data_IF_182350120918
#
_entry.id   IF_182350120918
#
_cell.length_a   1.000
_cell.length_b   1.000
_cell.length_c   1.000
_cell.angle_alpha   90.00
_cell.angle_beta   90.00
_cell.angle_gamma   90.00
#
_symmetry.space_group_name_H-M   'P 1'
#
loop_
_entity.id
_entity.type
_entity.pdbx_description
1 polymer ?
#
# COMPACT_ATOMS: atom_id res chain seq x y z
N UNK A 1 -30.10 7.59 21.94
CA UNK A 1 -28.93 6.37 20.95
C UNK A 1 -29.49 5.39 21.39
N UNK A 2 -30.47 4.61 20.54
CA UNK A 2 -30.94 3.39 20.54
C UNK A 2 -29.57 2.47 20.12
N UNK A 3 -29.52 1.27 21.12
CA UNK A 3 -28.77 0.43 20.82
C UNK A 3 -29.74 -0.59 19.88
N UNK A 4 -29.34 -0.70 18.24
CA UNK A 4 -29.84 -1.79 17.73
C UNK A 4 -30.05 -3.20 18.11
N UNK A 5 -30.68 -2.97 19.42
CA UNK A 5 -30.63 -5.06 20.52
C UNK A 5 -30.28 -6.24 19.55
N UNK A 6 -29.20 -6.16 18.52
CA UNK A 6 -29.20 -7.68 18.28
C UNK A 6 -28.00 -7.28 16.86
N UNK A 7 -27.19 -6.40 17.21
CA UNK A 7 -26.06 -6.38 16.17
C UNK A 7 -24.75 -7.51 16.80
N UNK A 8 -23.69 -8.06 15.81
CA UNK A 8 -22.43 -8.58 16.47
C UNK A 8 -22.14 -7.55 17.62
N UNK A 9 -21.02 -8.53 18.53
CA UNK A 9 -20.40 -7.52 19.17
C UNK A 9 -18.76 -6.93 18.41
N UNK A 10 -18.30 -6.96 17.35
CA UNK A 10 -17.85 -6.89 16.22
C UNK A 10 -18.49 -5.55 15.28
N UNK A 11 -19.90 -5.38 15.51
CA UNK A 11 -20.28 -4.19 14.64
C UNK A 11 -20.37 -3.01 15.78
N UNK A 12 -20.11 -1.75 14.92
CA UNK A 12 -19.70 -0.52 15.59
C UNK A 12 -20.40 0.39 14.58
N UNK A 13 -21.58 0.25 13.98
CA UNK A 13 -22.13 1.05 12.66
C UNK A 13 -22.33 2.53 13.14
N UNK A 14 -21.26 3.19 11.75
CA UNK A 14 -21.55 4.60 11.89
C UNK A 14 -23.19 5.52 11.37
N UNK A 15 -23.85 5.84 12.49
CA UNK A 15 -25.23 6.45 12.45
C UNK A 15 -25.03 7.68 11.38
N UNK A 16 -25.92 7.70 10.47
CA UNK A 16 -26.03 8.90 9.10
C UNK A 16 -27.23 9.30 9.87
N UNK A 17 -26.80 11.17 10.25
CA UNK A 17 -27.97 11.59 10.26
C UNK A 17 -29.46 11.82 9.50
N UNK A 18 -30.33 12.02 9.65
CA UNK A 18 -31.55 12.39 8.81
C UNK A 18 -31.50 13.85 8.13
N UNK A 19 -30.46 14.52 8.14
CA UNK A 19 -30.33 15.25 6.99
C UNK A 19 -28.89 15.32 7.07
N UNK A 20 -28.44 14.48 6.92
CA UNK A 20 -26.92 13.83 5.80
C UNK A 20 -27.25 14.39 3.95
N UNK A 21 -26.34 15.39 4.29
CA UNK A 21 -26.30 15.98 2.53
C UNK A 21 -26.37 15.35 1.39
N UNK A 22 -25.39 13.79 1.88
CA UNK A 22 -25.16 12.85 0.72
C UNK A 22 -26.29 11.58 0.81
N UNK A 23 -26.36 10.87 2.24
CA UNK A 23 -26.83 9.80 2.40
C UNK A 23 -28.52 10.06 2.24
N UNK A 24 -29.35 11.28 3.22
CA UNK A 24 -30.65 11.16 3.06
C UNK A 24 -31.38 11.05 2.09
N UNK A 25 -31.17 11.18 0.31
CA UNK A 25 -31.54 11.19 -0.63
C UNK A 25 -32.04 9.69 -0.81
N UNK A 26 -30.85 8.45 -0.20
CA UNK A 26 -30.93 6.89 -0.48
C UNK A 26 -31.67 6.25 0.56
N UNK A 27 -31.85 7.15 1.95
CA UNK A 27 -32.85 6.89 3.46
C UNK A 27 -31.50 5.78 3.65
N UNK A 28 -30.59 6.26 3.84
CA UNK A 28 -29.49 5.36 4.21
C UNK A 28 -29.38 5.93 5.96
N UNK A 29 -29.37 5.03 6.74
CA UNK A 29 -29.15 5.20 8.49
C UNK A 29 -28.28 5.16 8.78
N UNK A 30 -27.13 4.27 8.44
CA UNK A 30 -26.15 4.20 8.92
C UNK A 30 -24.85 3.31 7.80
N UNK A 31 -23.83 3.75 8.06
CA UNK A 31 -22.57 2.90 7.27
C UNK A 31 -21.95 1.73 8.09
N UNK A 32 -22.19 0.97 7.74
CA UNK A 32 -21.36 -0.47 8.09
C UNK A 32 -19.38 -0.38 8.39
N UNK A 33 -19.69 -0.75 9.51
CA UNK A 33 -18.08 -0.33 10.25
C UNK A 33 -17.73 -1.59 11.67
N UNK A 34 -16.66 -2.16 10.94
CA UNK A 34 -16.44 -3.59 11.66
C UNK A 34 -15.37 -2.74 12.65
N UNK A 35 -15.26 -3.68 14.38
CA UNK A 35 -14.09 -2.87 14.75
C UNK A 35 -12.86 -3.79 14.55
N UNK A 36 -11.55 -3.44 14.92
CA UNK A 36 -10.33 -4.03 14.05
C UNK A 36 -10.51 -5.23 15.44
N UNK A 37 -10.11 -6.01 15.24
CA UNK A 37 -9.60 -7.31 15.97
C UNK A 37 -8.33 -6.79 16.90
N UNK A 38 -8.45 -7.38 18.50
CA UNK A 38 -7.79 -7.03 19.71
C UNK A 38 -7.21 -8.47 20.06
N UNK A 39 -6.70 -7.68 21.35
CA UNK A 39 -5.89 -9.31 22.01
C UNK A 39 -6.82 -10.04 22.60
N UNK A 40 -7.98 -9.27 23.19
CA UNK A 40 -9.28 -10.30 23.35
C UNK A 40 -9.67 -11.33 22.52
N UNK A 41 -9.84 -11.01 21.32
CA UNK A 41 -10.41 -11.93 20.05
C UNK A 41 -9.19 -13.24 19.74
N UNK A 42 -7.80 -13.00 20.46
CA UNK A 42 -6.56 -13.93 20.21
C UNK A 42 -6.50 -14.52 21.51
N UNK A 43 -7.56 -14.93 22.46
CA UNK A 43 -7.87 -14.80 23.69
C UNK A 43 -6.38 -14.46 24.84
N UNK A 44 -6.18 -13.62 24.40
CA UNK A 44 -5.06 -12.71 25.18
C UNK A 44 -6.06 -11.36 25.94
N UNK A 45 -6.16 -11.71 27.13
CA UNK A 45 -7.15 -10.89 28.11
C UNK A 45 -6.30 -9.71 29.10
N UNK A 46 -5.74 -9.31 28.41
CA UNK A 46 -4.97 -7.80 28.48
C UNK A 46 -5.93 -6.97 28.50
N UNK A 47 -6.03 -5.95 29.61
CA UNK A 47 -6.84 -4.76 29.65
C UNK A 47 -6.48 -3.60 29.96
N UNK A 48 -6.60 -2.33 29.56
CA UNK A 48 -7.15 -2.23 27.94
C UNK A 48 -6.71 -3.01 27.00
N UNK A 49 -7.84 -3.44 26.19
CA UNK A 49 -7.49 -4.60 25.12
C UNK A 49 -6.90 -3.37 23.86
N UNK A 50 -5.82 -4.35 23.27
CA UNK A 50 -5.00 -3.62 22.30
C UNK A 50 -5.09 -4.34 21.07
N UNK A 51 -5.85 -3.24 19.93
CA UNK A 51 -5.65 -3.56 18.47
C UNK A 51 -4.28 -4.44 17.73
N UNK A 52 -3.64 -5.13 17.21
CA UNK A 52 -3.61 -6.31 16.30
C UNK A 52 -2.84 -5.61 15.24
N UNK A 53 -1.61 -5.56 14.61
CA UNK A 53 -0.82 -5.45 13.60
C UNK A 53 -1.10 -6.67 13.04
N UNK A 54 -1.13 -6.49 11.83
CA UNK A 54 -0.85 -8.12 10.97
C UNK A 54 0.35 -7.63 9.74
N UNK A 55 0.96 -6.74 9.83
CA UNK A 55 2.23 -6.78 9.14
C UNK A 55 3.18 -6.41 9.82
N UNK A 56 4.44 -6.60 9.66
CA UNK A 56 5.55 -6.40 10.05
C UNK A 56 6.13 -4.71 10.67
N UNK A 57 6.39 -4.67 11.82
CA UNK A 57 6.41 -2.81 11.87
C UNK A 57 7.85 -1.97 11.42
N UNK A 58 8.81 -2.97 10.65
CA UNK A 58 9.67 -2.43 9.83
C UNK A 58 9.18 -1.62 8.58
N UNK A 59 10.49 -1.20 8.01
CA UNK A 59 10.17 -0.70 6.81
C UNK A 59 11.08 -1.56 6.03
N UNK A 60 10.25 -3.14 5.60
CA UNK A 60 11.14 -4.05 5.11
C UNK A 60 10.37 -4.44 3.79
N UNK A 61 9.76 -3.25 3.04
CA UNK A 61 8.89 -3.72 1.86
C UNK A 61 8.15 -5.09 1.81
N UNK A 62 7.52 -5.45 3.30
CA UNK A 62 6.53 -6.71 3.34
C UNK A 62 5.32 -6.23 2.43
N UNK A 63 5.06 -5.38 2.39
CA UNK A 63 3.56 -5.17 0.68
C UNK A 63 4.08 -4.94 -0.20
N UNK A 64 5.42 -5.53 -0.47
CA UNK A 64 6.08 -6.69 -1.99
C UNK A 64 5.87 -7.94 -1.28
N UNK A 65 6.89 -8.10 -0.48
CA UNK A 65 7.64 -9.09 0.24
C UNK A 65 6.26 -10.35 1.28
N UNK A 66 5.21 -9.78 1.50
CA UNK A 66 4.28 -10.47 2.43
C UNK A 66 5.04 -10.05 4.08
N UNK A 67 3.86 -10.24 5.04
CA UNK A 67 4.27 -10.28 6.14
C UNK A 67 4.78 -11.63 7.01
N UNK A 68 4.71 -12.82 6.10
CA UNK A 68 3.93 -14.11 6.83
C UNK A 68 5.04 -15.26 5.88
N UNK A 69 5.20 -16.01 5.98
CA UNK A 69 5.93 -17.44 5.61
C UNK A 69 5.07 -18.10 4.12
N UNK A 70 3.69 -18.04 4.25
CA UNK A 70 2.92 -18.75 3.39
C UNK A 70 2.57 -17.67 2.63
N UNK A 71 2.38 -16.19 2.82
CA UNK A 71 1.88 -15.05 2.22
C UNK A 71 3.46 -15.01 0.67
N UNK A 72 4.92 -14.74 1.86
CA UNK A 72 6.39 -14.50 0.67
C UNK A 72 6.09 -16.27 0.12
N UNK A 73 6.08 -17.45 0.25
CA UNK A 73 6.19 -18.47 -0.40
C UNK A 73 5.53 -18.59 -1.62
N UNK A 74 3.92 -18.57 -1.39
CA UNK A 74 2.96 -18.04 -2.55
C UNK A 74 3.47 -16.89 -3.59
N UNK A 75 4.30 -15.98 -3.25
CA UNK A 75 4.41 -14.95 -4.48
C UNK A 75 5.97 -15.18 -5.34
N UNK A 76 6.48 -16.46 -4.80
CA UNK A 76 8.15 -16.76 -5.66
C UNK A 76 7.53 -17.41 -6.29
N UNK A 77 8.74 -17.84 -7.43
CA UNK A 77 8.26 -18.98 -8.19
C UNK A 77 9.23 -20.04 -7.76
N UNK A 78 10.14 -20.18 -7.02
CA UNK A 78 11.55 -20.64 -6.28
C UNK A 78 12.07 -21.12 -7.86
N UNK A 79 12.16 -20.42 -8.57
CA UNK A 79 13.34 -20.26 -9.99
C UNK A 79 13.71 -19.03 -9.94
N UNK A 80 15.51 -19.06 -9.88
CA UNK A 80 16.10 -17.61 -9.71
C UNK A 80 15.99 -16.44 -9.34
N UNK A 81 15.28 -16.85 -8.02
CA UNK A 81 14.81 -15.87 -6.97
C UNK A 81 13.83 -14.93 -7.15
N UNK A 82 12.90 -14.94 -8.48
CA UNK A 82 11.95 -14.11 -8.84
C UNK A 82 10.69 -14.33 -8.21
N UNK A 83 10.06 -13.54 -8.24
CA UNK A 83 8.62 -13.35 -7.69
C UNK A 83 7.60 -13.30 -9.23
N UNK A 84 6.48 -14.38 -8.96
CA UNK A 84 5.87 -14.80 -9.82
C UNK A 84 5.27 -13.50 -10.50
N UNK A 85 4.95 -13.56 -12.04
CA UNK A 85 4.16 -12.89 -12.60
C UNK A 85 3.43 -13.35 -13.91
N UNK A 86 2.43 -12.63 -13.91
CA UNK A 86 1.77 -12.56 -15.34
C UNK A 86 1.76 -11.79 -16.47
N UNK A 87 2.07 -12.25 -17.31
CA UNK A 87 2.10 -11.73 -18.51
C UNK A 87 1.71 -11.84 -19.48
N UNK A 88 1.08 -10.42 -19.89
CA UNK A 88 0.26 -9.81 -21.10
C UNK A 88 0.70 -10.33 -22.15
N UNK A 89 -0.52 -10.94 -23.51
CA UNK A 89 0.07 -11.13 -24.67
C UNK A 89 0.40 -10.13 -25.63
N UNK A 90 0.97 -8.76 -25.32
CA UNK A 90 2.05 -7.63 -25.55
C UNK A 90 3.16 -7.63 -24.61
N UNK A 91 3.56 -8.85 -23.90
CA UNK A 91 4.85 -9.22 -22.97
C UNK A 91 5.27 -8.33 -22.26
N UNK A 92 4.14 -7.71 -21.11
CA UNK A 92 4.01 -6.91 -20.65
C UNK A 92 3.57 -7.67 -18.86
N UNK A 93 4.58 -7.38 -18.16
CA UNK A 93 4.70 -8.12 -16.52
C UNK A 93 3.76 -7.41 -16.10
N UNK A 94 3.11 -8.02 -15.30
CA UNK A 94 2.02 -7.97 -13.87
C UNK A 94 1.93 -8.87 -12.58
N UNK A 95 1.41 -8.11 -11.18
CA UNK A 95 1.21 -9.36 -10.37
C UNK A 95 0.51 -10.63 -10.82
N UNK A 96 0.87 -11.31 -10.28
CA UNK A 96 -0.31 -13.03 -10.48
C UNK A 96 -1.53 -12.21 -9.67
N UNK A 97 -2.30 -13.06 -10.91
CA UNK A 97 -3.64 -12.69 -10.15
C UNK A 97 -4.58 -13.88 -8.42
N UNK A 98 -4.83 -13.20 -7.99
CA UNK A 98 -5.17 -13.49 -6.88
C UNK A 98 -6.16 -14.53 -6.91
N UNK A 99 -6.00 -15.69 -6.01
CA UNK A 99 -6.95 -16.96 -6.01
C UNK A 99 -8.69 -16.52 -5.46
N UNK A 100 -8.49 -15.55 -4.69
CA UNK A 100 -9.38 -14.93 -3.63
C UNK A 100 -10.02 -13.63 -3.94
N UNK A 101 -10.66 -13.44 -5.63
CA UNK A 101 -10.96 -12.02 -5.58
C UNK A 101 -12.04 -10.84 -5.22
N UNK A 102 -12.92 -12.05 -4.72
CA UNK A 102 -13.57 -11.40 -4.01
C UNK A 102 -13.19 -11.15 -2.26
N UNK A 103 -11.75 -10.77 -2.06
CA UNK A 103 -11.63 -10.41 -0.97
C UNK A 103 -11.03 -9.69 -1.13
N UNK A 104 -10.01 -9.53 -2.21
CA UNK A 104 -8.87 -8.31 -2.63
C UNK A 104 -9.80 -7.91 -3.27
N UNK A 105 -10.53 -7.60 -3.79
CA UNK A 105 -10.65 -6.65 -4.85
C UNK A 105 -12.69 -6.43 -5.63
N UNK A 106 -12.88 -5.88 -6.08
CA UNK A 106 -14.04 -5.57 -6.57
C UNK A 106 -14.38 -6.48 -8.13
N UNK A 107 -14.41 -7.63 -8.11
CA UNK A 107 -14.09 -8.34 -8.76
C UNK A 107 -15.41 -9.28 -9.86
N UNK A 108 -16.35 -8.94 -9.63
CA UNK A 108 -17.68 -8.95 -9.82
C UNK A 108 -18.11 -9.61 -11.07
N UNK A 109 -17.07 -9.20 -11.73
CA UNK A 109 -17.29 -9.25 -13.80
C UNK A 109 -15.25 -9.57 -13.99
N UNK A 110 -15.32 -10.89 -14.78
CA UNK A 110 -14.18 -11.05 -15.50
C UNK A 110 -13.02 -10.33 -15.55
N UNK A 111 -12.17 -9.74 -14.73
CA UNK A 111 -11.41 -8.78 -13.80
C UNK A 111 -9.67 -9.35 -13.56
N UNK A 112 -9.03 -8.79 -13.86
CA UNK A 112 -7.98 -8.86 -13.11
C UNK A 112 -7.63 -8.61 -11.70
N UNK A 113 -7.29 -9.09 -10.71
CA UNK A 113 -6.98 -9.00 -9.56
C UNK A 113 -5.86 -9.14 -8.72
N UNK A 114 -4.85 -8.32 -8.37
CA UNK A 114 -3.39 -8.64 -8.14
C UNK A 114 -3.00 -9.36 -6.91
N UNK A 115 -2.45 -10.64 -6.63
CA UNK A 115 -1.86 -10.90 -5.51
C UNK A 115 -0.72 -10.60 -5.49
N UNK A 116 -0.34 -9.52 -4.20
CA UNK A 116 0.75 -8.50 -3.49
C UNK A 116 0.84 -9.28 -2.28
N UNK A 117 2.16 -9.10 -1.89
CA UNK A 117 2.83 -8.92 -0.02
C UNK A 117 1.62 -8.25 0.80
N UNK A 118 1.05 -7.45 0.22
CA UNK A 118 -0.23 -6.78 1.17
C UNK A 118 -2.09 -7.33 0.58
N UNK A 119 -2.86 -6.96 1.52
CA UNK A 119 -4.12 -7.87 0.70
C UNK A 119 -4.90 -5.90 0.06
N UNK A 120 -4.43 -4.89 0.56
CA UNK A 120 -4.97 -3.89 -0.01
C UNK A 120 -3.75 -3.65 -1.55
N UNK A 121 -3.11 -4.12 -1.92
CA UNK A 121 -2.46 -3.76 -3.22
C UNK A 121 -3.21 -3.57 -4.14
N UNK A 122 -5.03 -4.08 -3.97
CA UNK A 122 -5.38 -3.34 -5.31
C UNK A 122 -6.26 -2.36 -4.98
N UNK A 123 -6.25 -1.47 -4.00
CA UNK A 123 -7.11 -0.76 -3.12
C UNK A 123 -7.52 0.32 -4.06
N UNK A 124 -6.26 0.64 -5.07
CA UNK A 124 -6.45 1.60 -6.22
C UNK A 124 -5.25 1.78 -6.99
N UNK A 125 -5.45 2.20 -8.08
CA UNK A 125 -4.49 2.48 -9.48
C UNK A 125 -3.26 2.52 -8.74
N UNK A 126 -3.01 3.70 -8.31
CA UNK A 126 -1.89 4.47 -8.02
C UNK A 126 -1.03 3.14 -6.78
N UNK A 127 -1.14 2.77 -5.94
CA UNK A 127 -1.04 1.42 -5.37
C UNK A 127 -0.22 0.29 -6.11
N UNK A 128 -1.39 -0.21 -6.68
CA UNK A 128 -1.15 -1.23 -8.08
C UNK A 128 -0.35 -1.00 -8.56
N UNK A 129 0.55 0.24 -8.91
CA UNK A 129 1.27 0.92 -9.97
C UNK A 129 2.47 0.50 -9.47
N UNK A 130 2.42 0.70 -7.99
CA UNK A 130 3.78 0.51 -7.06
C UNK A 130 3.80 -0.61 -6.91
N UNK A 131 3.18 -1.65 -6.74
CA UNK A 131 3.21 -3.02 -6.52
C UNK A 131 3.91 -3.72 -7.67
N UNK A 132 3.38 -3.18 -9.34
CA UNK A 132 3.95 -4.14 -10.06
C UNK A 132 5.30 -3.06 -10.31
N UNK A 133 5.54 -2.19 -9.62
CA UNK A 133 6.90 -1.17 -10.11
C UNK A 133 7.83 -2.03 -9.31
N UNK A 134 7.84 -2.15 -8.14
CA UNK A 134 8.87 -2.80 -7.42
C UNK A 134 8.95 -4.64 -7.66
N UNK A 135 8.00 -5.20 -8.23
CA UNK A 135 8.32 -6.80 -8.69
C UNK A 135 8.92 -6.74 -9.35
N UNK A 136 8.55 -5.68 -10.56
CA UNK A 136 9.51 -5.47 -11.73
C UNK A 136 11.09 -5.46 -11.67
N UNK A 137 11.23 -4.17 -10.45
CA UNK A 137 12.49 -4.00 -9.87
C UNK A 137 13.22 -5.54 -9.40
N UNK A 138 12.21 -5.98 -8.38
CA UNK A 138 13.03 -7.45 -7.82
C UNK A 138 13.64 -8.52 -8.93
N UNK A 139 12.64 -8.81 -9.80
CA UNK A 139 12.91 -9.64 -10.82
C UNK A 139 14.16 -9.25 -11.68
N UNK A 140 14.39 -7.91 -11.50
CA UNK A 140 15.42 -7.13 -12.57
C UNK A 140 16.38 -7.70 -11.79
N UNK A 141 16.45 -7.26 -10.25
CA UNK A 141 17.45 -7.64 -9.59
C UNK A 141 17.77 -9.00 -9.24
N UNK A 142 17.28 -9.89 -9.50
CA UNK A 142 17.59 -11.30 -9.62
C UNK A 142 18.48 -11.41 -10.86
N UNK A 143 17.45 -10.78 -12.10
CA UNK A 143 19.17 -11.27 -13.24
C UNK A 143 20.00 -10.86 -13.27
N UNK A 144 20.35 -9.13 -12.82
CA UNK A 144 21.46 -9.26 -12.95
C UNK A 144 22.70 -9.65 -11.99
N UNK A 145 21.92 -10.25 -10.80
CA UNK A 145 22.50 -10.49 -9.76
C UNK A 145 22.92 -12.54 -10.23
N UNK A 146 22.20 -12.81 -10.84
CA UNK A 146 22.42 -14.46 -11.66
C UNK A 146 23.35 -13.94 -12.70
N UNK A 147 23.75 -13.08 -13.25
CA UNK A 147 24.31 -12.71 -14.23
C UNK A 147 25.94 -12.65 -13.78
N UNK A 148 26.24 -11.66 -12.44
CA UNK A 148 27.54 -11.43 -11.68
C UNK A 148 27.84 -12.33 -11.18
N UNK A 149 26.95 -13.83 -10.05
CA UNK A 149 27.13 -14.59 -9.60
C UNK A 149 26.65 -15.98 -9.90
N UNK A 150 27.00 -16.60 -10.98
CA UNK A 150 25.91 -17.74 -11.62
C UNK A 150 26.08 -19.06 -10.32
N UNK A 151 26.37 -19.34 -9.30
CA UNK A 151 26.46 -19.87 -8.66
C UNK A 151 25.80 -19.92 -7.69
N UNK A 152 25.43 -18.82 -7.53
CA UNK A 152 24.13 -18.26 -6.52
C UNK A 152 22.78 -19.07 -6.75
N UNK A 153 22.25 -19.83 -5.75
CA UNK A 153 20.61 -20.35 -5.57
C UNK A 153 19.62 -19.96 -5.75
N UNK A 154 18.74 -20.03 -6.15
CA UNK A 154 17.32 -19.76 -5.84
C UNK A 154 17.06 -18.54 -4.45
N UNK A 155 17.80 -19.38 -3.54
CA UNK A 155 17.29 -18.76 -2.16
C UNK A 155 18.46 -17.11 -1.96
N UNK A 156 19.37 -17.66 -2.45
CA UNK A 156 20.18 -16.17 -2.19
C UNK A 156 20.26 -15.24 -3.18
N UNK A 157 19.39 -15.89 -4.22
CA UNK A 157 19.49 -14.68 -5.30
C UNK A 157 18.08 -13.97 -5.03
N UNK A 158 16.60 -14.64 -4.10
CA UNK A 158 16.20 -14.20 -3.74
C UNK A 158 16.33 -13.27 -2.61
N UNK A 159 16.91 -13.43 -1.63
CA UNK A 159 17.31 -12.46 -0.34
C UNK A 159 18.22 -11.66 -0.97
N UNK A 160 18.77 -11.37 -1.53
CA UNK A 160 19.71 -10.45 -2.20
C UNK A 160 19.26 -9.35 -3.05
N UNK A 161 18.48 -9.73 -3.78
CA UNK A 161 17.49 -8.78 -3.96
C UNK A 161 16.50 -8.23 -3.57
N UNK A 162 15.49 -9.40 -2.57
CA UNK A 162 14.93 -8.42 -1.48
C UNK A 162 15.37 -7.41 -0.38
N UNK A 163 16.67 -7.63 0.11
CA UNK A 163 17.45 -6.76 0.54
C UNK A 163 17.75 -5.58 -0.12
N UNK A 164 18.09 -5.50 -1.41
CA UNK A 164 18.51 -4.22 -2.02
C UNK A 164 17.27 -3.58 -2.60
N UNK A 165 15.87 -4.33 -2.80
CA UNK A 165 14.87 -3.97 -2.66
C UNK A 165 14.11 -2.83 -1.57
N UNK A 166 14.67 -3.57 -0.28
CA UNK A 166 14.24 -2.85 1.00
C UNK A 166 15.15 -1.94 1.64
N UNK A 167 16.33 -1.76 1.27
CA UNK A 167 17.05 -0.77 1.07
C UNK A 167 16.41 0.50 0.07
N UNK A 168 16.47 0.09 -0.95
CA UNK A 168 15.98 1.11 -1.69
C UNK A 168 14.57 1.87 -1.23
N UNK A 169 14.15 1.04 -0.61
CA UNK A 169 12.17 1.57 0.27
C UNK A 169 13.15 2.65 1.26
N UNK A 170 14.03 1.83 2.15
CA UNK A 170 13.73 2.53 3.69
C UNK A 170 15.01 4.36 3.05
N UNK A 171 15.59 3.88 2.07
CA UNK A 171 16.44 5.22 1.08
C UNK A 171 15.30 5.97 1.27
N UNK A 172 14.27 5.74 0.33
CA UNK A 172 13.51 6.62 -0.16
C UNK A 172 12.75 7.36 1.02
N UNK A 173 12.45 6.56 1.39
CA UNK A 173 11.16 6.67 3.28
C UNK A 173 11.82 7.43 3.82
N UNK A 174 12.78 7.22 4.62
CA UNK A 174 14.06 8.58 5.03
C UNK A 174 14.64 9.85 4.81
N UNK A 175 14.82 9.44 2.98
CA UNK A 175 15.44 10.63 2.70
C UNK A 175 15.01 11.80 1.48
N UNK A 176 14.16 10.97 1.48
CA UNK A 176 13.09 12.09 0.23
C UNK A 176 11.82 11.81 0.82
N UNK A 177 11.42 11.12 1.14
CA UNK A 177 9.71 11.36 1.64
C UNK A 177 9.68 12.03 3.19
N UNK A 178 10.10 11.19 3.85
CA UNK A 178 10.12 12.18 5.36
C UNK A 178 11.01 13.70 5.38
N UNK A 179 11.37 13.99 4.98
CA UNK A 179 11.92 15.64 5.08
C UNK A 179 10.58 16.52 4.09
N UNK A 180 9.67 15.57 3.40
CA UNK A 180 9.08 16.92 2.80
C UNK A 180 7.71 16.88 3.34
N UNK A 181 7.66 16.34 4.56
CA UNK A 181 6.12 16.08 5.35
C UNK A 181 6.82 16.36 6.58
N UNK A 182 7.75 16.09 7.28
CA UNK A 182 8.00 16.61 8.46
C UNK A 182 8.95 17.53 8.65
N UNK A 183 9.90 18.40 7.30
CA UNK A 183 10.32 19.15 7.39
C UNK A 183 11.97 18.97 7.41
N UNK A 184 12.62 19.02 6.36
CA UNK A 184 14.34 18.99 6.30
C UNK A 184 15.25 19.18 7.68
N UNK A 185 14.73 20.21 8.34
CA UNK A 185 15.76 20.62 9.25
C UNK A 185 15.31 19.13 10.77
N UNK A 186 14.07 19.04 11.09
CA UNK A 186 13.45 18.24 11.85
C UNK A 186 14.15 16.77 11.37
N UNK A 187 13.94 16.36 10.08
CA UNK A 187 14.56 15.17 10.04
C UNK A 187 16.14 14.98 10.33
N UNK A 188 17.15 16.12 9.93
CA UNK A 188 18.23 16.06 10.06
C UNK A 188 18.35 16.30 11.52
N UNK A 189 17.69 16.71 12.18
CA UNK A 189 18.12 16.85 13.72
C UNK A 189 17.62 15.50 14.32
N UNK A 190 16.85 14.62 13.22
CA UNK A 190 16.52 13.24 13.95
C UNK A 190 17.84 12.05 13.69
N UNK A 191 19.01 12.48 12.95
CA UNK A 191 20.36 12.28 11.96
C UNK A 191 19.65 10.57 11.32
N UNK A 192 18.38 10.77 11.32
CA UNK A 192 17.72 9.18 10.30
C UNK A 192 17.99 9.29 8.84
N UNK A 193 19.03 10.45 8.31
CA UNK A 193 19.01 10.46 6.72
C UNK A 193 20.44 9.50 6.67
N UNK A 194 20.50 9.04 5.17
CA UNK A 194 22.11 8.54 5.09
C UNK A 194 22.58 9.19 4.51
N UNK A 195 23.99 9.46 5.19
CA UNK A 195 25.17 10.01 4.92
C UNK A 195 25.45 11.95 5.04
N UNK A 196 24.53 11.88 6.09
CA UNK A 196 24.81 13.01 6.85
C UNK A 196 25.31 13.13 8.58
N UNK A 197 26.02 11.75 8.06
CA UNK A 197 27.19 11.78 9.60
C UNK A 197 28.23 12.09 9.54
N UNK A 198 29.56 13.18 9.90
CA UNK A 198 30.62 13.35 9.76
C UNK A 198 31.44 12.34 9.51
N UNK A 199 31.67 11.89 8.41
CA UNK A 199 32.64 10.43 8.17
C UNK A 199 32.62 9.50 8.97
N UNK A 200 31.42 9.60 9.92
CA UNK A 200 31.45 8.86 10.82
C UNK A 200 29.69 8.67 11.44
N UNK A 201 28.88 8.61 10.10
CA UNK A 201 27.86 6.98 10.83
C UNK A 201 28.90 5.76 11.32
N UNK A 202 29.23 5.94 12.48
CA UNK A 202 29.12 4.56 13.05
C UNK A 202 28.45 3.89 12.54
N UNK A 203 28.95 2.31 11.70
CA UNK A 203 28.48 1.87 11.22
C UNK A 203 27.67 0.63 12.45
N UNK A 204 27.01 1.25 13.50
CA UNK A 204 26.43 0.28 14.29
C UNK A 204 25.77 0.77 14.95
N UNK A 205 24.80 2.10 14.70
CA UNK A 205 23.56 2.93 15.61
C UNK A 205 22.34 1.88 15.68
N UNK A 206 22.39 0.40 15.47
CA UNK A 206 21.56 -0.35 15.80
C UNK A 206 21.82 -0.72 17.59
N UNK A 207 20.18 0.12 18.22
CA UNK A 207 20.22 -0.23 19.42
C UNK A 207 19.05 -1.66 19.73
N UNK A 208 19.59 -2.61 20.38
CA UNK A 208 18.83 -3.79 20.42
C UNK A 208 17.87 -3.97 21.52
N UNK A 209 17.70 -2.56 22.53
CA UNK A 209 16.57 -2.68 23.31
C UNK A 209 16.04 -1.41 22.72
N UNK A 210 15.87 -0.57 21.43
CA UNK A 210 15.02 -0.28 21.12
C UNK A 210 13.77 -1.39 20.89
N UNK A 211 12.06 -0.91 21.04
CA UNK A 211 11.15 -0.83 21.02
C UNK A 211 10.69 -0.49 19.10
N UNK A 212 10.52 -1.38 18.41
CA UNK A 212 10.29 -1.18 17.14
C UNK A 212 8.37 -0.98 16.45
N UNK A 213 7.83 -1.46 17.35
CA UNK A 213 6.68 -1.49 17.24
C UNK A 213 6.00 -0.15 16.55
N UNK A 214 4.80 -0.29 15.72
CA UNK A 214 4.28 0.83 15.55
C UNK A 214 3.41 1.27 16.42
N UNK A 215 3.00 2.72 16.77
CA UNK A 215 1.93 3.15 17.87
C UNK A 215 1.04 2.64 17.56
N UNK A 216 -0.56 2.83 18.31
CA UNK A 216 -1.33 2.72 17.99
C UNK A 216 -1.77 4.23 17.05
N UNK A 217 -1.58 5.03 17.59
CA UNK A 217 -2.42 6.71 17.16
C UNK A 217 -1.75 6.39 16.08
N UNK A 218 -0.11 6.16 15.62
CA UNK A 218 0.13 6.53 14.14
C UNK A 218 -0.78 5.66 12.95
N UNK A 219 -0.90 4.36 13.12
CA UNK A 219 -1.50 3.45 12.64
C UNK A 219 -3.20 3.89 12.02
N UNK A 220 -3.58 4.60 13.34
CA UNK A 220 -5.05 4.79 13.22
C UNK A 220 -5.33 6.14 13.35
N UNK A 221 -4.77 6.93 13.41
CA UNK A 221 -5.12 8.80 12.96
C UNK A 221 -3.54 9.40 12.53
N UNK A 222 -2.66 9.69 13.12
CA UNK A 222 -1.67 10.36 12.39
C UNK A 222 -1.20 10.06 10.65
N UNK A 223 -0.99 8.60 10.73
CA UNK A 223 -0.84 8.34 9.17
C UNK A 223 -1.81 8.50 8.19
N UNK A 224 -3.25 8.42 8.58
CA UNK A 224 -3.95 8.93 8.45
C UNK A 224 -4.66 10.33 7.44
N UNK A 225 -3.77 11.36 8.26
CA UNK A 225 -3.58 12.57 7.81
C UNK A 225 -3.07 12.85 6.25
N UNK A 226 -3.11 11.67 5.54
CA UNK A 226 -2.53 12.07 3.90
C UNK A 226 -4.00 11.70 3.21
N UNK A 227 -4.82 10.90 3.92
CA UNK A 227 -6.20 10.77 3.30
C UNK A 227 -6.87 11.97 2.22
N UNK A 228 -6.33 13.31 2.67
CA UNK A 228 -7.14 14.31 2.76
C UNK A 228 -6.19 15.40 1.28
N UNK A 229 -5.11 14.09 1.13
CA UNK A 229 -4.04 14.39 0.07
C UNK A 229 -4.39 14.00 -1.78
N UNK A 230 -5.44 12.50 -0.99
CA UNK A 230 -5.69 12.03 -2.14
C UNK A 230 -6.63 12.93 -3.30
N UNK A 231 -6.64 12.81 -4.21
CA UNK A 231 -7.37 13.50 -5.19
C UNK A 231 -8.84 12.78 -5.85
N UNK A 232 -9.63 13.25 -6.54
CA UNK A 232 -10.40 12.80 -6.79
C UNK A 232 -10.17 12.54 -8.30
N UNK A 233 -9.70 13.14 -9.13
CA UNK A 233 -9.22 13.40 -10.55
C UNK A 233 -7.63 12.80 -10.89
N UNK A 234 -7.62 11.81 -11.76
CA UNK A 234 -6.23 11.17 -11.71
C UNK A 234 -6.19 11.83 -13.57
N UNK A 235 -5.17 12.22 -13.34
CA UNK A 235 -4.71 13.02 -14.60
C UNK A 235 -3.43 11.75 -15.66
N UNK A 236 -4.14 11.46 -16.94
CA UNK A 236 -2.88 10.46 -17.38
C UNK A 236 -1.86 11.54 -18.57
N UNK A 237 -0.81 10.81 -18.46
CA UNK A 237 0.08 11.94 -19.26
C UNK A 237 0.40 11.15 -20.80
N UNK A 238 0.99 11.38 -21.79
CA UNK A 238 1.79 10.91 -22.55
C UNK A 238 3.47 10.95 -22.43
N UNK A 239 3.96 10.56 -23.60
CA UNK A 239 5.46 10.66 -23.26
C UNK A 239 6.17 11.78 -23.44
N UNK A 240 5.09 12.84 -24.17
CA UNK A 240 6.06 14.26 -24.47
C UNK A 240 5.14 15.04 -23.37
N UNK A 241 4.56 14.48 -21.96
CA UNK A 241 4.25 15.25 -20.57
C UNK A 241 2.52 16.16 -21.04
N UNK A 242 2.02 15.57 -22.26
CA UNK A 242 1.08 16.31 -22.46
C UNK A 242 -0.44 15.52 -21.85
N UNK A 243 -1.18 15.85 -21.08
CA UNK A 243 -2.42 15.41 -20.38
C UNK A 243 -2.79 15.00 -21.71
N UNK A 244 -3.59 13.59 -21.52
CA UNK A 244 -4.27 12.42 -22.45
C UNK A 244 -5.38 12.74 -22.08
N UNK A 245 -5.61 12.41 -20.64
CA UNK A 245 -7.14 11.58 -20.04
C UNK A 245 -7.31 11.80 -18.96
N UNK A 246 -8.28 12.66 -18.21
CA UNK A 246 -8.97 12.65 -16.73
C UNK A 246 -9.63 11.06 -16.38
N UNK A 247 -9.15 10.06 -15.10
CA UNK A 247 -9.87 9.61 -14.47
C UNK A 247 -10.65 10.22 -13.00
N UNK A 248 -11.47 9.35 -12.91
CA UNK A 248 -12.05 9.29 -11.77
C UNK A 248 -11.58 8.41 -10.85
N UNK A 249 -10.87 8.85 -9.56
CA UNK A 249 -10.76 7.55 -8.58
C UNK A 249 -12.03 6.25 -7.79
N UNK A 250 -13.26 7.54 -8.03
CA UNK A 250 -14.56 6.88 -7.42
C UNK A 250 -14.50 5.49 -8.67
N UNK A 251 -14.43 5.26 -10.10
CA UNK A 251 -14.09 4.29 -10.54
C UNK A 251 -13.23 3.14 -11.23
N UNK A 252 -12.32 3.49 -9.74
CA UNK A 252 -11.21 2.54 -10.25
C UNK A 252 -10.94 2.04 -8.87
N UNK A 253 -11.62 2.30 -7.36
CA UNK A 253 -11.66 2.02 -6.45
C UNK A 253 -11.65 0.41 -6.38
N UNK A 254 -10.83 -0.57 -5.87
CA UNK A 254 -10.84 -2.12 -6.06
C UNK A 254 -10.63 -2.64 -6.96
N UNK A 255 -10.84 -1.81 -8.89
CA UNK A 255 -10.67 -2.54 -9.83
C UNK A 255 -9.29 -1.92 -10.73
N UNK A 256 -8.20 -2.82 -10.78
CA UNK A 256 -7.15 -2.98 -10.73
C UNK A 256 -6.73 -2.96 -12.17
N UNK A 257 -7.89 -3.66 -12.88
CA UNK A 257 -7.74 -4.59 -14.53
C UNK A 257 -7.76 -3.00 -15.77
N UNK A 258 -7.59 -2.12 -15.77
CA UNK A 258 -7.41 -0.86 -15.96
C UNK A 258 -5.99 -0.37 -16.07
N UNK A 259 -5.05 -0.98 -15.36
CA UNK A 259 -3.24 -1.37 -15.77
C UNK A 259 -2.97 -2.08 -16.65
N UNK A 260 -4.00 -2.52 -17.02
CA UNK A 260 -3.44 -3.82 -18.32
C UNK A 260 -3.12 -3.61 -19.75
N UNK A 261 -4.66 -2.26 -19.66
CA UNK A 261 -4.89 -1.89 -20.79
C UNK A 261 -3.46 -1.07 -21.66
N UNK A 262 -3.27 -1.47 -22.84
CA UNK A 262 -2.52 -1.20 -23.74
C UNK A 262 -1.92 0.62 -23.20
N UNK A 263 -0.88 1.09 -23.32
CA UNK A 263 0.02 2.26 -22.54
C UNK A 263 -0.65 3.21 -21.00
N UNK A 264 -2.28 1.88 -20.08
CA UNK A 264 -2.20 2.88 -18.85
C UNK A 264 -1.26 2.91 -18.25
N UNK A 265 -0.14 1.68 -17.46
CA UNK A 265 0.54 1.69 -16.59
C UNK A 265 1.41 3.27 -16.89
N UNK A 266 2.24 3.04 -18.49
CA UNK A 266 3.01 4.08 -18.41
C UNK A 266 2.35 5.56 -18.06
N UNK A 267 1.42 5.54 -18.44
CA UNK A 267 0.61 7.08 -18.61
C UNK A 267 0.26 7.51 -17.15
N UNK A 268 -0.21 6.67 -16.54
CA UNK A 268 -0.74 6.64 -15.05
C UNK A 268 0.54 6.59 -14.13
N UNK A 269 1.56 6.09 -14.14
CA UNK A 269 2.75 6.49 -13.69
C UNK A 269 3.85 7.34 -13.94
N UNK A 270 3.43 8.30 -15.21
CA UNK A 270 3.28 9.74 -15.63
C UNK A 270 3.02 10.71 -14.85
N UNK A 271 1.56 10.16 -14.69
CA UNK A 271 0.97 11.15 -13.89
C UNK A 271 1.25 11.01 -12.41
N UNK A 272 1.33 9.84 -11.70
CA UNK A 272 1.76 10.26 -10.42
C UNK A 272 3.03 10.75 -10.26
N UNK A 273 4.00 10.80 -11.03
CA UNK A 273 5.21 11.88 -11.25
C UNK A 273 4.99 13.12 -11.14
N UNK A 274 3.97 13.72 -12.49
CA UNK A 274 4.00 15.00 -12.27
C UNK A 274 2.89 15.94 -12.16
N UNK A 275 1.69 15.07 -11.39
CA UNK A 275 0.38 15.73 -11.07
C UNK A 275 0.47 15.83 -9.49
N UNK A 276 0.32 17.07 -9.01
CA UNK A 276 0.51 17.91 -7.66
C UNK A 276 -0.95 16.58 -7.20
N UNK A 277 -0.33 16.15 -5.69
CA UNK A 277 -1.48 15.69 -4.75
C UNK A 277 -2.15 16.79 -4.20
N UNK A 278 -3.59 16.91 -3.51
CA UNK A 278 -4.06 17.50 -2.98
C UNK A 278 -3.74 17.85 -1.73
N UNK A 279 -3.76 19.12 -0.95
CA UNK A 279 -3.20 19.78 0.33
C UNK A 279 -3.72 18.98 1.13
N UNK A 280 -2.76 18.86 2.08
CA UNK A 280 -3.05 18.15 3.51
C UNK A 280 -3.81 19.19 4.01
N UNK A 281 -5.11 19.00 4.08
CA UNK A 281 -6.05 20.01 4.99
C UNK A 281 -7.10 19.10 5.43
N UNK A 282 -8.16 19.25 6.38
CA UNK A 282 -9.00 19.32 6.87
C UNK A 282 -10.21 18.61 5.79
N UNK A 283 -10.08 18.58 4.78
CA UNK A 283 -11.01 18.48 3.65
C UNK A 283 -10.85 17.43 3.27
N UNK A 284 -12.06 16.54 2.57
CA UNK A 284 -11.12 15.44 1.66
C UNK A 284 -12.27 15.37 0.30
N UNK A 285 -11.56 14.69 -1.15
CA UNK A 285 -12.30 14.59 -1.78
C UNK A 285 -13.63 13.72 -1.89
N UNK A 286 -14.25 14.11 -2.55
CA UNK A 286 -15.68 13.06 -2.72
C UNK A 286 -15.47 12.10 -3.20
N UNK A 287 -14.95 11.28 -3.64
CA UNK A 287 -14.32 9.79 -3.82
C UNK A 287 -13.91 9.25 -2.46
N UNK A 288 -13.22 9.97 -1.61
CA UNK A 288 -13.21 9.18 -0.17
C UNK A 288 -14.02 9.69 0.77
N UNK A 289 -15.00 10.21 0.55
CA UNK A 289 -15.75 10.96 1.91
C UNK A 289 -17.05 10.23 1.48
N UNK A 290 -17.69 10.09 0.12
CA UNK A 290 -18.69 9.86 -0.03
C UNK A 290 -18.77 8.41 -1.44
N UNK A 291 -18.16 8.02 -1.86
CA UNK A 291 -18.00 7.19 -2.72
C UNK A 291 -17.39 5.90 -2.86
N UNK A 292 -16.36 5.77 -1.72
CA UNK A 292 -14.99 4.76 -1.21
C UNK A 292 -16.31 3.36 -0.98
N UNK A 293 -17.03 3.69 -0.96
CA UNK A 293 -18.22 2.32 -0.79
C UNK A 293 -18.73 2.21 -1.76
N UNK A 294 -18.96 0.82 -2.21
CA UNK A 294 -20.00 0.47 -3.97
C UNK A 294 -21.49 1.13 -3.12
N UNK A 295 -22.52 1.22 -4.30
CA UNK A 295 -23.64 1.77 -4.16
C UNK A 295 -24.46 0.01 -4.20
#
# INVERSE_FOLDING_TARGET
VGRSQNLPSSCLPIQVPNNDPFYSQYKRTCLNFVRSLTTDDLGCKLSPHQQIASVTHFVDASFVYGSDEDTARSLRTFTHGKLRVQVTPDNREFPPNSTMPERDCDSQREGVCYLTGDDRGNQNTGMTVLQVLLLREHNRLCDQLYLLNPMWDDQILYEEARRIVVAVVQRITYNDYLPIILGKEFIKQLGVQDGQGDEKMSFNDYDPFLNPSTVNAFTTAAYRSFHSMIPREMVLFDDNQQPLKTLLLDDFFFRPSLIQEPGMFDNLLRGLAVQNAQSMDIFFSTSVSTKLEPS
#
